data_IF_331536621115
#
_entry.id   IF_331536621115
#
_cell.length_a   1.000
_cell.length_b   1.000
_cell.length_c   1.000
_cell.angle_alpha   90.00
_cell.angle_beta   90.00
_cell.angle_gamma   90.00
#
_symmetry.space_group_name_H-M   'P 1'
#
loop_
_entity.id
_entity.type
_entity.pdbx_description
1 polymer ?
#
# COMPACT_ATOMS: atom_id res chain seq x y z
N UNK A 1 -23.81 0.95 -11.37
CA UNK A 1 -22.46 1.15 -10.12
C UNK A 1 -21.35 1.20 -10.92
N UNK A 2 -20.40 2.03 -10.91
CA UNK A 2 -19.41 1.97 -11.55
C UNK A 2 -18.46 1.12 -10.79
N UNK A 3 -17.90 0.11 -11.82
CA UNK A 3 -16.76 -0.80 -11.40
C UNK A 3 -15.72 -0.15 -11.39
N UNK A 4 -15.50 -0.54 -10.21
CA UNK A 4 -14.27 0.50 -9.47
C UNK A 4 -13.13 0.36 -10.65
N UNK A 5 -12.81 0.67 -11.47
CA UNK A 5 -11.77 0.09 -12.26
C UNK A 5 -10.53 -0.19 -11.59
N UNK A 6 -9.86 -1.27 -10.88
CA UNK A 6 -8.50 -1.58 -10.32
C UNK A 6 -7.51 -1.59 -11.92
N UNK A 7 -6.26 -0.54 -11.44
CA UNK A 7 -4.90 -0.24 -12.70
C UNK A 7 -3.95 -0.79 -11.58
N UNK A 8 -3.19 -1.74 -12.60
CA UNK A 8 -1.98 -2.37 -11.55
C UNK A 8 -1.31 -1.31 -12.56
N UNK A 9 -0.27 -1.12 -11.07
CA UNK A 9 0.95 -0.17 -11.38
C UNK A 9 2.46 -0.78 -10.62
N UNK A 10 3.43 -1.02 -11.15
CA UNK A 10 4.75 -1.18 -10.98
C UNK A 10 5.51 0.35 -10.64
N UNK A 11 6.40 -0.43 -9.38
CA UNK A 11 6.82 0.95 -8.65
C UNK A 11 8.39 0.25 -8.52
N UNK A 12 9.78 1.02 -8.60
CA UNK A 12 10.79 0.78 -7.95
C UNK A 12 11.19 1.67 -6.76
N UNK A 13 11.43 1.12 -5.94
CA UNK A 13 11.62 1.59 -4.48
C UNK A 13 13.00 0.70 -3.93
N UNK A 14 13.53 1.95 -3.02
CA UNK A 14 14.63 1.04 -2.36
C UNK A 14 14.42 0.09 -1.21
N UNK A 15 15.31 -1.21 -0.75
CA UNK A 15 14.91 -2.49 0.22
C UNK A 15 14.70 -1.90 1.44
N UNK A 16 15.19 -0.43 2.11
CA UNK A 16 14.41 0.45 3.07
C UNK A 16 13.07 0.46 2.98
N UNK A 17 12.36 0.92 1.95
CA UNK A 17 10.87 1.70 1.67
C UNK A 17 10.45 0.25 2.14
N UNK A 18 10.90 -0.28 0.99
CA UNK A 18 9.89 -2.04 1.01
C UNK A 18 9.86 -2.67 2.55
N UNK A 19 11.11 -2.88 3.30
CA UNK A 19 10.77 -3.33 4.13
C UNK A 19 10.06 -2.48 5.19
N UNK A 20 9.77 -1.16 5.08
CA UNK A 20 9.10 -0.48 6.07
C UNK A 20 7.69 -0.62 5.71
N UNK A 21 6.95 -0.94 4.63
CA UNK A 21 5.61 -1.47 3.68
C UNK A 21 5.73 -2.69 4.93
N UNK A 22 6.74 -3.47 4.72
CA UNK A 22 6.31 -4.60 5.41
C UNK A 22 6.16 -4.65 6.27
N UNK A 23 6.73 -4.41 7.34
CA UNK A 23 6.52 -3.72 8.79
C UNK A 23 5.49 -3.41 9.26
N UNK A 24 5.04 -2.12 7.88
CA UNK A 24 3.65 -1.58 8.45
C UNK A 24 2.66 -2.46 8.67
N UNK A 25 2.48 -3.05 6.91
CA UNK A 25 1.61 -4.60 7.12
C UNK A 25 1.37 -5.47 8.28
N UNK A 26 2.53 -5.77 8.82
CA UNK A 26 2.52 -6.49 9.67
C UNK A 26 1.83 -6.22 11.39
N UNK A 27 2.19 -4.71 11.45
CA UNK A 27 1.79 -4.29 12.77
C UNK A 27 0.57 -3.83 13.12
N UNK A 28 0.44 -3.89 11.23
CA UNK A 28 -1.30 -3.04 11.33
C UNK A 28 -2.31 -4.44 11.31
N UNK A 29 -1.66 -5.95 11.26
CA UNK A 29 -2.25 -6.89 10.68
C UNK A 29 -3.35 -6.89 9.21
N UNK A 30 -2.88 -6.39 8.20
CA UNK A 30 -2.75 -6.20 6.88
C UNK A 30 -2.71 -7.21 6.12
N UNK A 31 -3.97 -8.04 5.09
CA UNK A 31 -3.70 -9.02 4.20
C UNK A 31 -3.01 -8.93 3.02
N UNK A 32 -2.35 -7.79 2.83
CA UNK A 32 -1.29 -7.66 1.48
C UNK A 32 -0.77 -6.41 1.66
N UNK A 33 0.57 -6.56 1.36
CA UNK A 33 1.16 -5.22 0.52
C UNK A 33 0.23 -4.29 0.04
N UNK A 34 -0.77 -4.89 -0.95
CA UNK A 34 -1.27 -3.53 -1.47
C UNK A 34 -2.21 -2.87 -0.70
N UNK A 35 -2.69 -3.99 0.22
CA UNK A 35 -3.51 -3.57 0.98
C UNK A 35 -2.97 -2.19 2.06
N UNK A 36 -1.65 -2.38 2.68
CA UNK A 36 -0.29 -1.36 3.18
C UNK A 36 -0.30 -0.04 2.70
N UNK A 37 -0.03 -0.42 1.08
CA UNK A 37 0.32 0.99 0.23
C UNK A 37 -0.92 1.44 0.17
N UNK A 38 -1.93 0.80 -0.26
CA UNK A 38 -3.32 1.85 -0.18
C UNK A 38 -3.60 2.25 1.03
N UNK A 39 -3.43 2.03 2.10
CA UNK A 39 -3.60 2.55 3.17
C UNK A 39 -3.16 3.87 3.47
N UNK A 40 -1.73 3.61 3.59
CA UNK A 40 -0.28 4.56 3.60
C UNK A 40 -0.65 5.36 3.09
N UNK A 41 -1.06 5.24 1.91
CA UNK A 41 -1.65 6.43 0.60
C UNK A 41 -2.92 7.30 0.93
N UNK A 42 -3.65 6.74 1.48
CA UNK A 42 -4.97 7.51 2.00
C UNK A 42 -4.34 8.58 3.37
N UNK A 43 -3.74 8.08 3.90
CA UNK A 43 -3.65 8.31 5.24
C UNK A 43 -2.06 9.78 4.85
N UNK A 44 -1.71 9.56 3.54
CA UNK A 44 -0.32 10.71 2.94
C UNK A 44 -1.06 11.22 2.38
N UNK A 45 -2.32 11.33 1.37
CA UNK A 45 -2.93 12.23 1.03
C UNK A 45 -3.93 13.19 1.57
N UNK A 46 -4.18 13.11 2.76
CA UNK A 46 -4.86 13.38 3.68
C UNK A 46 -6.92 13.57 3.32
N UNK A 47 -6.73 12.22 3.05
CA UNK A 47 -8.55 11.67 2.78
C UNK A 47 -8.88 10.65 3.99
#
# INVERSE_FOLDING_TARGET
MSEKKTTRVEIRLNDIMLKKVDDYKEDNSLPSRAAAILELMRKGLGK
#
